data_IF_636570831006
#
_entry.id   IF_636570831006
#
_cell.length_a   1.000
_cell.length_b   1.000
_cell.length_c   1.000
_cell.angle_alpha   90.00
_cell.angle_beta   90.00
_cell.angle_gamma   90.00
#
_symmetry.space_group_name_H-M   'P 1'
#
loop_
_entity.id
_entity.type
_entity.pdbx_description
1 polymer ?
#
# COMPACT_ATOMS: atom_id res chain seq x y z
N UNK A 1 4.47 15.68 14.27
CA UNK A 1 4.32 15.68 12.95
C UNK A 1 2.78 15.49 12.34
N UNK A 2 2.57 16.33 11.17
CA UNK A 2 1.37 15.64 10.31
C UNK A 2 1.42 14.20 10.16
N UNK A 3 0.54 13.20 10.18
CA UNK A 3 0.24 11.80 9.87
C UNK A 3 -0.32 12.07 8.48
N UNK A 4 -0.02 10.90 7.64
CA UNK A 4 -0.31 10.14 6.46
C UNK A 4 -2.40 9.88 6.83
N UNK A 5 -3.43 10.12 6.26
CA UNK A 5 -4.52 9.80 6.54
C UNK A 5 -5.13 8.84 5.63
N UNK A 6 -5.15 7.64 5.96
CA UNK A 6 -6.12 6.38 5.50
C UNK A 6 -7.15 6.10 5.40
N UNK A 7 -7.35 6.35 4.39
CA UNK A 7 -8.89 6.07 3.91
C UNK A 7 -9.55 4.44 3.33
N UNK A 8 -10.91 4.69 3.49
CA UNK A 8 -11.27 3.20 2.81
C UNK A 8 -11.08 2.81 1.50
N UNK A 9 -11.27 3.86 0.55
CA UNK A 9 -10.61 3.45 -0.98
C UNK A 9 -8.59 3.49 -1.10
N UNK A 10 -7.82 3.72 0.17
CA UNK A 10 -6.29 3.52 0.11
C UNK A 10 -6.53 2.20 0.69
N UNK A 11 -7.12 1.49 1.58
CA UNK A 11 -7.11 0.26 1.66
C UNK A 11 -8.28 -0.65 0.46
N UNK A 12 -8.82 -0.20 -0.28
CA UNK A 12 -9.38 -1.31 -1.45
C UNK A 12 -7.97 -1.33 -2.44
N UNK A 13 -7.20 -0.10 -2.41
CA UNK A 13 -6.10 -0.29 -3.85
C UNK A 13 -5.26 -1.02 -3.04
N UNK A 14 -4.98 -0.99 -2.13
CA UNK A 14 -3.98 -2.09 -1.22
C UNK A 14 -4.28 -3.23 -0.86
N UNK A 15 -5.27 -3.56 -0.27
CA UNK A 15 -6.00 -4.98 -0.89
C UNK A 15 -5.84 -5.62 -2.17
N UNK A 16 -6.28 -4.78 -3.41
CA UNK A 16 -6.23 -4.87 -4.67
C UNK A 16 -5.18 -5.13 -5.47
N UNK A 17 -4.13 -4.21 -5.32
CA UNK A 17 -2.44 -4.69 -5.58
C UNK A 17 -1.83 -5.27 -5.06
N UNK A 18 -2.08 -5.74 -3.71
CA UNK A 18 -1.24 -7.03 -2.85
C UNK A 18 -1.76 -8.17 -3.69
N UNK A 19 -3.70 -8.82 -3.50
CA UNK A 19 -3.79 -9.84 -4.12
C UNK A 19 -3.33 -9.85 -6.35
N UNK A 20 -3.07 -8.72 -6.74
CA UNK A 20 -2.16 -8.62 -7.94
C UNK A 20 -0.73 -9.54 -8.10
N UNK A 21 0.01 -8.96 -7.27
CA UNK A 21 1.16 -8.67 -6.64
C UNK A 21 1.54 -10.31 -6.24
N UNK A 22 0.11 -10.78 -5.57
CA UNK A 22 0.05 -12.25 -4.75
C UNK A 22 0.49 -13.58 -6.08
N UNK A 23 -1.25 -13.13 -7.42
CA UNK A 23 -0.64 -13.71 -8.02
C UNK A 23 0.90 -14.34 -8.88
N UNK A 24 1.42 -12.63 -8.99
CA UNK A 24 2.77 -12.82 -9.66
C UNK A 24 3.69 -13.97 -8.72
N UNK A 25 3.25 -14.49 -7.19
CA UNK A 25 4.51 -14.48 -6.94
C UNK A 25 5.73 -14.05 -6.13
N UNK A 26 5.25 -12.14 -6.11
CA UNK A 26 5.76 -11.66 -5.52
C UNK A 26 5.84 -11.10 -3.98
N UNK A 27 5.22 -12.14 -3.57
CA UNK A 27 5.02 -12.28 -2.11
C UNK A 27 5.75 -13.24 -1.73
N UNK A 28 7.02 -12.99 -0.62
CA UNK A 28 7.98 -13.91 0.08
C UNK A 28 7.41 -14.32 1.28
N UNK A 29 8.39 -15.44 1.41
CA UNK A 29 7.70 -16.41 2.49
C UNK A 29 7.97 -15.64 3.95
N UNK A 30 8.90 -14.44 4.36
CA UNK A 30 8.72 -13.24 5.27
C UNK A 30 8.04 -12.25 5.04
N UNK A 31 6.86 -12.38 4.02
CA UNK A 31 6.02 -11.02 3.63
C UNK A 31 6.32 -10.74 2.28
N UNK A 32 6.14 -8.92 1.63
CA UNK A 32 5.99 -8.48 1.16
C UNK A 32 7.22 -7.78 0.64
N UNK A 33 7.82 -8.16 -1.15
CA UNK A 33 8.96 -7.62 -1.37
C UNK A 33 8.59 -5.67 -1.75
N UNK A 34 9.66 -5.50 -1.71
CA UNK A 34 9.86 -3.93 -1.25
C UNK A 34 9.32 -2.86 -2.58
N UNK A 35 9.36 -3.92 -3.63
CA UNK A 35 8.72 -3.39 -5.16
C UNK A 35 7.28 -3.72 -5.19
N UNK A 36 6.39 -4.33 -4.27
CA UNK A 36 5.50 -4.69 -4.35
C UNK A 36 4.49 -3.33 -3.32
N UNK A 37 5.59 -2.84 -2.39
CA UNK A 37 5.29 -1.76 -1.89
C UNK A 37 5.43 -0.20 -2.82
N UNK A 38 5.94 -0.40 -3.66
CA UNK A 38 6.43 0.61 -4.47
C UNK A 38 5.05 0.69 -5.65
N UNK A 39 4.81 -0.91 -6.12
CA UNK A 39 3.53 -0.66 -6.81
C UNK A 39 2.43 -0.22 -6.38
N UNK A 40 1.88 -0.78 -5.12
CA UNK A 40 0.95 -0.03 -4.23
C UNK A 40 1.18 1.64 -4.24
N UNK A 41 2.36 2.00 -3.45
CA UNK A 41 2.27 3.13 -3.53
C UNK A 41 2.28 4.50 -4.71
N UNK A 42 2.62 3.76 -6.12
CA UNK A 42 2.16 4.44 -8.07
C UNK A 42 0.83 4.21 -7.70
N UNK A 43 -0.06 3.12 -7.26
CA UNK A 43 -1.60 3.31 -7.42
C UNK A 43 -2.56 4.34 -6.64
N UNK A 44 -1.64 4.45 -5.03
CA UNK A 44 -2.36 5.42 -4.37
C UNK A 44 -2.20 6.72 -5.23
N UNK A 45 -1.15 7.01 -5.70
CA UNK A 45 -0.49 7.89 -6.24
C UNK A 45 -1.47 8.29 -7.32
N UNK A 46 -2.30 7.02 -8.25
CA UNK A 46 -2.72 7.83 -8.94
C UNK A 46 -4.07 7.37 -8.77
N UNK A 47 -4.90 6.67 -8.27
CA UNK A 47 -6.12 6.55 -7.84
C UNK A 47 -6.79 6.84 -6.66
N UNK A 48 -5.85 8.10 -5.52
CA UNK A 48 -6.38 7.57 -4.15
C UNK A 48 -6.15 9.55 -3.86
N UNK A 49 -7.35 10.00 -3.77
CA UNK A 49 -7.45 11.39 -3.10
C UNK A 49 -6.29 11.98 -1.84
N UNK A 50 -4.81 12.31 -2.34
CA UNK A 50 -4.10 12.67 -1.09
C UNK A 50 -4.79 13.42 0.26
N UNK A 51 -4.86 12.83 1.45
CA UNK A 51 -5.22 13.71 2.27
C UNK A 51 -3.91 13.64 3.51
N UNK A 52 -3.54 14.73 3.81
CA UNK A 52 -2.48 14.73 5.28
C UNK A 52 -1.19 14.30 4.63
N UNK A 53 -0.30 13.88 5.77
CA UNK A 53 1.48 13.78 5.11
C UNK A 53 1.11 13.22 3.73
N UNK A 54 2.20 13.21 2.74
CA UNK A 54 2.66 12.14 1.82
C UNK A 54 2.82 10.86 2.40
N UNK A 55 2.18 9.49 1.45
CA UNK A 55 2.08 8.55 2.00
C UNK A 55 3.83 7.90 1.30
N UNK A 56 4.09 7.02 1.70
CA UNK A 56 5.15 6.26 1.13
C UNK A 56 5.32 4.70 0.95
N UNK A 57 6.25 4.22 0.30
CA UNK A 57 6.28 2.54 0.28
C UNK A 57 6.31 1.65 1.44
N UNK A 58 7.12 2.87 2.62
CA UNK A 58 7.05 1.88 3.75
C UNK A 58 5.77 2.24 4.29
N UNK A 59 5.33 3.21 4.49
CA UNK A 59 4.03 3.51 5.44
C UNK A 59 3.25 2.38 4.76
N UNK A 60 2.94 2.09 3.59
CA UNK A 60 2.08 1.83 2.48
C UNK A 60 2.10 -0.01 3.46
N UNK A 61 3.85 -0.57 3.67
CA UNK A 61 3.76 -1.88 4.43
C UNK A 61 3.39 -1.64 5.82
N UNK A 62 3.76 -0.56 7.03
CA UNK A 62 3.68 -0.33 7.94
C UNK A 62 1.55 -0.45 8.17
N UNK A 63 0.81 0.25 7.15
CA UNK A 63 -0.47 1.14 7.50
C UNK A 63 -0.98 -0.62 7.14
N UNK A 64 -0.90 -1.85 6.09
CA UNK A 64 -1.39 -3.19 5.57
C UNK A 64 -1.16 -3.27 7.00
N UNK A 65 -0.41 -4.04 7.72
CA UNK A 65 -0.53 -4.28 9.34
C UNK A 65 -2.12 -3.90 10.00
N UNK A 66 -2.44 -2.76 10.05
CA UNK A 66 -4.05 -2.62 10.39
C UNK A 66 -5.01 -3.00 9.78
N UNK A 67 -4.61 -3.02 8.48
CA UNK A 67 -5.79 -3.45 7.22
C UNK A 67 -5.90 -5.14 7.33
N UNK A 68 -4.76 -5.71 7.81
CA UNK A 68 -4.67 -7.44 7.54
C UNK A 68 -5.72 -8.35 8.36
#
# INVERSE_FOLDING_TARGET
GKKAIWMVKDDEIIVRVLGEEKMKGNQSDNGWKKSVWTAVLRALESESHHKGAPKTAEHCGEHWRTVK
#
